data_IF_536032849837
#
_entry.id   IF_536032849837
#
_cell.length_a   1.000
_cell.length_b   1.000
_cell.length_c   1.000
_cell.angle_alpha   90.00
_cell.angle_beta   90.00
_cell.angle_gamma   90.00
#
_symmetry.space_group_name_H-M   'P 1'
#
loop_
_entity.id
_entity.type
_entity.pdbx_description
1 polymer ?
#
# COMPACT_ATOMS: atom_id res chain seq x y z
N UNK A 1 13.61 0.33 14.28
CA UNK A 1 12.50 0.26 13.83
C UNK A 1 11.74 -0.59 13.05
N UNK A 2 10.52 -1.18 13.34
CA UNK A 2 9.51 -2.43 12.63
C UNK A 2 9.24 -1.99 11.37
N UNK A 3 9.64 -2.44 10.40
CA UNK A 3 8.91 -1.85 8.81
C UNK A 3 7.47 -2.77 8.47
N UNK A 4 6.48 -2.46 8.58
CA UNK A 4 5.34 -3.44 7.71
C UNK A 4 5.40 -3.89 6.50
N UNK A 5 5.33 -4.65 6.07
CA UNK A 5 5.00 -4.99 4.62
C UNK A 5 3.28 -5.72 4.41
N UNK A 6 2.34 -5.63 3.70
CA UNK A 6 1.42 -5.87 3.07
C UNK A 6 1.25 -6.44 1.74
N UNK A 7 1.04 -7.51 1.46
CA UNK A 7 0.62 -8.05 0.29
C UNK A 7 -0.67 -7.92 -0.29
N UNK A 8 -0.75 -7.63 -1.36
CA UNK A 8 -2.54 -7.39 -1.43
C UNK A 8 -2.11 -7.92 -3.23
N UNK A 9 -3.11 -8.69 -3.20
CA UNK A 9 -3.76 -9.34 -4.21
C UNK A 9 -5.17 -10.29 -4.21
N UNK A 10 -5.74 -10.22 -5.26
CA UNK A 10 -7.33 -11.31 -5.38
C UNK A 10 -6.63 -12.55 -5.42
N UNK A 11 -5.63 -13.17 -6.04
CA UNK A 11 -5.18 -14.08 -5.71
C UNK A 11 -3.77 -14.59 -5.23
N UNK A 12 -3.67 -14.71 -3.99
CA UNK A 12 -1.96 -14.87 -3.24
C UNK A 12 -1.54 -15.27 -3.91
N UNK A 13 -0.42 -15.41 -4.52
CA UNK A 13 0.85 -15.85 -4.80
C UNK A 13 1.58 -16.89 -3.93
N UNK A 14 1.84 -18.34 -3.11
CA UNK A 14 1.61 -19.18 -2.60
C UNK A 14 3.53 -18.87 -2.49
N UNK A 15 4.29 -18.86 -4.10
CA UNK A 15 5.37 -18.59 -3.82
C UNK A 15 5.87 -17.46 -3.22
N UNK A 16 5.17 -15.84 -3.52
CA UNK A 16 6.00 -14.88 -2.88
C UNK A 16 5.28 -14.92 -1.80
N UNK A 17 3.98 -15.35 -0.77
CA UNK A 17 3.89 -15.73 0.57
C UNK A 17 4.85 -16.28 1.13
N UNK A 18 5.31 -17.27 0.46
CA UNK A 18 6.54 -18.43 1.25
C UNK A 18 7.79 -17.39 1.48
N UNK A 19 7.56 -16.57 0.14
CA UNK A 19 8.88 -16.08 0.51
C UNK A 19 8.87 -14.69 1.21
N UNK A 20 7.86 -13.79 1.26
CA UNK A 20 7.67 -12.89 2.12
C UNK A 20 7.95 -12.73 3.43
N UNK A 21 7.20 -14.39 3.93
CA UNK A 21 7.16 -14.65 5.24
C UNK A 21 8.31 -15.11 5.74
N UNK A 22 8.86 -16.56 5.08
CA UNK A 22 9.48 -17.22 5.45
C UNK A 22 11.33 -16.60 5.28
N UNK A 23 11.47 -15.48 3.55
CA UNK A 23 12.73 -15.15 4.20
C UNK A 23 12.94 -13.48 4.15
N UNK A 24 11.87 -13.07 4.30
CA UNK A 24 11.94 -11.62 4.70
C UNK A 24 12.08 -11.12 5.58
N UNK A 25 11.01 -11.58 5.99
CA UNK A 25 10.46 -11.15 7.27
C UNK A 25 10.06 -12.09 8.45
N UNK A 26 11.13 -13.39 8.43
CA UNK A 26 11.76 -13.77 8.89
C UNK A 26 12.90 -13.05 10.27
N UNK A 27 12.76 -11.66 10.12
CA UNK A 27 13.35 -10.88 11.32
C UNK A 27 12.74 -10.07 11.70
N UNK A 28 13.30 -9.35 13.04
CA UNK A 28 12.18 -8.49 13.72
C UNK A 28 12.21 -6.91 13.68
N UNK A 29 12.86 -6.62 12.25
CA UNK A 29 12.78 -5.37 11.68
C UNK A 29 11.66 -5.49 10.57
N UNK A 30 10.96 -6.16 9.93
CA UNK A 30 9.51 -6.44 9.34
C UNK A 30 9.00 -7.33 10.25
N UNK A 31 7.48 -7.09 9.66
CA UNK A 31 6.05 -7.56 10.46
C UNK A 31 5.23 -7.77 8.56
N UNK A 32 4.79 -8.73 8.84
CA UNK A 32 4.40 -9.48 7.49
C UNK A 32 3.06 -9.81 7.09
N UNK A 33 1.69 -8.91 6.65
CA UNK A 33 0.34 -8.83 6.41
C UNK A 33 -0.05 -9.16 5.40
N UNK A 34 -0.63 -9.55 5.11
CA UNK A 34 -1.52 -10.19 3.47
C UNK A 34 -3.10 -9.80 4.13
N UNK A 35 -3.59 -9.14 2.27
CA UNK A 35 -5.15 -8.49 2.42
C UNK A 35 -5.30 -9.20 0.76
N UNK A 36 -6.44 -10.13 1.04
CA UNK A 36 -7.32 -10.71 -0.24
C UNK A 36 -7.99 -10.00 -0.39
N UNK A 37 -8.14 -9.26 -1.84
CA UNK A 37 -8.89 -7.98 -2.66
C UNK A 37 -10.25 -9.00 -3.00
N UNK A 38 -11.33 -8.57 -2.88
CA UNK A 38 -12.60 -9.22 -2.92
C UNK A 38 -13.23 -8.50 -3.83
N UNK A 39 -13.96 -9.39 -5.03
CA UNK A 39 -14.56 -8.68 -5.97
C UNK A 39 -15.79 -7.71 -5.74
N UNK A 40 -16.13 -7.91 -4.21
CA UNK A 40 -17.62 -6.76 -4.28
C UNK A 40 -16.50 -5.59 -3.54
N UNK A 41 -15.30 -5.23 -3.60
CA UNK A 41 -14.64 -3.99 -2.93
C UNK A 41 -14.00 -3.26 -4.19
N UNK A 42 -14.78 -1.81 -3.32
CA UNK A 42 -14.28 -1.03 -4.61
C UNK A 42 -12.53 -0.06 -3.87
N UNK A 43 -11.95 0.85 -4.87
CA UNK A 43 -10.37 1.11 -3.95
C UNK A 43 -10.78 2.52 -2.89
N UNK A 44 -12.16 2.74 -2.36
CA UNK A 44 -12.00 2.96 -1.36
C UNK A 44 -12.20 2.30 0.11
N UNK A 45 -12.66 1.08 -0.31
CA UNK A 45 -12.49 0.22 1.04
C UNK A 45 -11.23 -0.42 1.30
N UNK A 46 -10.44 -0.19 -0.10
CA UNK A 46 -8.61 -0.50 0.06
C UNK A 46 -8.33 1.02 0.83
N UNK A 47 -8.63 1.95 0.85
CA UNK A 47 -7.98 2.71 1.33
C UNK A 47 -8.75 3.26 3.11
N UNK A 48 -9.28 2.55 3.33
CA UNK A 48 -10.04 2.96 4.50
C UNK A 48 -9.70 1.35 4.97
N UNK A 49 -8.91 0.76 4.89
CA UNK A 49 -8.61 -0.97 5.41
C UNK A 49 -7.56 -0.24 6.13
N UNK A 50 -7.46 -1.27 7.63
CA UNK A 50 -6.42 -1.02 8.70
C UNK A 50 -5.05 -1.58 8.15
N UNK A 51 -4.82 -2.45 7.57
CA UNK A 51 -3.90 -3.00 7.19
C UNK A 51 -3.28 -2.28 6.21
N UNK A 52 -4.01 -2.03 4.67
CA UNK A 52 -3.48 -1.41 4.13
C UNK A 52 -2.72 0.21 4.68
N UNK A 53 -3.55 1.10 5.19
CA UNK A 53 -3.14 1.96 6.43
C UNK A 53 -2.27 2.14 6.95
N UNK A 54 -1.71 1.13 7.66
CA UNK A 54 -0.63 1.10 9.29
C UNK A 54 0.57 0.50 8.25
N UNK A 55 0.48 0.00 7.10
CA UNK A 55 1.45 -0.54 6.16
C UNK A 55 2.66 0.51 6.07
N UNK A 56 3.93 -0.17 6.18
CA UNK A 56 5.16 1.15 5.43
C UNK A 56 5.32 0.68 4.38
N UNK A 57 5.34 -0.29 3.68
CA UNK A 57 5.83 -1.48 2.09
C UNK A 57 4.44 -1.74 1.80
N UNK A 58 4.26 -1.54 0.98
CA UNK A 58 2.60 -2.23 -0.38
C UNK A 58 3.53 -2.91 -1.19
N UNK A 59 2.92 -4.23 -1.42
CA UNK A 59 3.05 -4.81 -2.42
C UNK A 59 1.98 -5.56 -3.18
N UNK A 60 1.64 -4.74 -4.13
CA UNK A 60 0.53 -4.78 -4.97
C UNK A 60 0.46 -5.40 -6.32
N UNK A 61 -0.72 -6.44 -6.39
CA UNK A 61 -0.51 -7.17 -7.79
C UNK A 61 -1.17 -5.91 -8.94
N UNK A 62 -0.69 -6.08 -10.12
CA UNK A 62 -1.01 -5.48 -11.29
C UNK A 62 -2.58 -6.01 -11.95
N UNK A 63 -2.79 -7.21 -11.42
CA UNK A 63 -4.78 -7.19 -11.33
C UNK A 63 -5.40 -7.55 -10.37
N UNK A 64 -6.02 -6.76 -9.56
CA UNK A 64 -6.24 -7.04 -8.31
C UNK A 64 -7.87 -7.25 -8.49
N UNK A 65 -8.62 -7.76 -9.64
CA UNK A 65 -10.28 -7.64 -10.11
C UNK A 65 -10.28 -8.37 -11.04
N UNK A 66 -9.08 -9.55 -11.24
CA UNK A 66 -9.63 -10.92 -12.94
C UNK A 66 -11.22 -11.22 -12.46
N UNK A 67 -12.50 -11.36 -11.77
CA UNK A 67 -13.42 -11.81 -11.74
C UNK A 67 -14.26 -11.26 -12.08
N UNK A 68 -14.21 -9.52 -12.07
CA UNK A 68 -15.32 -8.68 -12.33
C UNK A 68 -15.14 -8.48 -13.87
N UNK A 69 -17.06 -8.38 -14.80
CA UNK A 69 -16.52 -7.21 -15.42
C UNK A 69 -16.22 -5.99 -15.39
N UNK A 70 -15.22 -6.15 -16.00
CA UNK A 70 -14.52 -4.13 -15.76
C UNK A 70 -15.66 -3.20 -15.39
N UNK A 71 -16.36 -2.67 -13.95
CA UNK A 71 -16.83 -1.93 -13.91
C UNK A 71 -16.20 -0.52 -13.64
N UNK A 72 -17.00 0.66 -13.59
CA UNK A 72 -16.47 1.61 -13.09
C UNK A 72 -15.20 2.18 -12.08
N UNK A 73 -15.83 0.82 -11.14
CA UNK A 73 -14.62 0.72 -9.83
C UNK A 73 -13.53 -0.31 -9.55
N UNK A 74 -13.65 -0.58 -11.05
CA UNK A 74 -12.07 -1.66 -10.73
C UNK A 74 -10.88 -0.89 -11.11
N UNK A 75 -9.86 -0.91 -10.45
CA UNK A 75 -8.58 -0.41 -10.82
C UNK A 75 -7.40 -1.20 -11.11
N UNK A 76 -6.43 -1.25 -12.14
CA UNK A 76 -5.36 -2.08 -11.66
C UNK A 76 -4.15 -1.78 -10.55
N UNK A 77 -3.60 -2.47 -10.18
CA UNK A 77 -2.71 -2.22 -8.97
C UNK A 77 -1.57 -0.85 -9.28
N UNK A 78 -1.35 -0.88 -10.51
CA UNK A 78 -0.70 0.72 -10.91
C UNK A 78 -1.33 1.97 -10.47
N UNK A 79 -2.99 1.74 -11.25
CA UNK A 79 -3.83 2.98 -10.85
C UNK A 79 -4.12 3.27 -9.17
N UNK A 80 -4.16 2.08 -8.53
CA UNK A 80 -4.24 1.77 -6.99
C UNK A 80 -2.93 2.68 -6.53
N UNK A 81 -1.57 2.12 -6.79
CA UNK A 81 -0.42 2.68 -6.39
C UNK A 81 -0.52 4.28 -6.29
N UNK A 82 -1.16 5.07 -7.78
CA UNK A 82 -0.96 6.34 -7.78
C UNK A 82 -2.09 7.12 -6.83
N UNK A 83 -3.01 6.55 -6.28
CA UNK A 83 -4.06 6.94 -5.42
C UNK A 83 -3.18 6.85 -4.26
N UNK A 84 -3.00 6.19 -3.79
CA UNK A 84 -2.43 5.41 -2.43
C UNK A 84 -1.23 6.52 -1.96
N UNK A 85 -0.33 6.63 -3.04
CA UNK A 85 0.85 7.88 -3.29
C UNK A 85 0.05 9.43 -3.33
N UNK A 86 -1.16 9.76 -3.66
CA UNK A 86 -1.80 10.64 -3.57
C UNK A 86 -2.11 11.09 -2.01
N UNK A 87 -2.64 9.92 -1.15
CA UNK A 87 -3.51 9.73 -0.09
C UNK A 87 -2.48 9.78 0.82
N UNK A 88 -1.18 8.64 0.87
CA UNK A 88 -0.03 8.65 1.46
C UNK A 88 0.95 8.87 0.96
N UNK A 89 1.62 9.63 0.72
CA UNK A 89 2.62 10.22 0.13
C UNK A 89 3.88 9.55 0.46
N UNK A 90 4.25 9.36 1.53
CA UNK A 90 5.10 8.79 2.08
C UNK A 90 5.32 7.08 2.56
N UNK A 91 4.35 6.59 1.89
CA UNK A 91 4.01 4.84 1.82
C UNK A 91 5.06 4.51 0.48
N UNK A 92 5.80 3.27 0.73
CA UNK A 92 6.47 2.94 -0.40
C UNK A 92 5.71 1.81 -1.06
N UNK A 93 5.31 1.81 -2.35
CA UNK A 93 4.42 1.24 -3.12
C UNK A 93 4.77 0.46 -4.11
N UNK A 94 5.56 -0.78 -4.27
CA UNK A 94 5.61 -2.06 -5.62
C UNK A 94 4.78 -2.65 -5.94
N UNK A 95 4.68 -2.76 -7.45
CA UNK A 95 3.36 -3.07 -8.20
C UNK A 95 4.36 -4.41 -8.68
N UNK A 96 3.57 -6.02 -8.38
CA UNK A 96 4.50 -6.85 -8.91
C UNK A 96 3.39 -7.79 -10.42
N UNK A 97 3.50 -8.39 -11.00
CA UNK A 97 2.68 -8.50 -12.45
C UNK A 97 3.34 -10.14 -12.61
N UNK A 98 2.92 -10.72 -12.61
CA UNK A 98 2.89 -12.12 -14.09
C UNK A 98 3.50 -12.05 -15.64
N UNK A 99 3.09 -10.55 -15.99
CA UNK A 99 3.36 -10.03 -17.24
C UNK A 99 4.58 -8.98 -16.84
N UNK A 100 5.91 -9.32 -18.57
CA UNK A 100 6.57 -8.69 -18.14
C UNK A 100 5.96 -7.49 -19.06
N UNK A 101 5.84 -5.98 -18.34
CA UNK A 101 5.54 -4.99 -19.28
C UNK A 101 6.40 -4.07 -19.21
N UNK A 102 7.39 -4.08 -19.41
CA UNK A 102 8.28 -2.46 -20.33
C UNK A 102 8.09 -1.09 -19.26
N UNK A 103 6.63 -1.01 -19.57
CA UNK A 103 6.38 0.27 -19.73
C UNK A 103 5.63 1.27 -18.48
N UNK A 104 5.79 0.72 -16.91
CA UNK A 104 6.09 0.95 -16.00
C UNK A 104 6.92 0.24 -15.04
N UNK A 105 7.30 0.96 -14.03
CA UNK A 105 8.08 0.20 -12.79
C UNK A 105 7.32 -0.93 -12.00
N UNK A 106 7.55 -2.25 -12.76
CA UNK A 106 6.49 -3.36 -11.70
C UNK A 106 7.61 -4.24 -12.14
N UNK A 107 7.69 -5.24 -10.65
CA UNK A 107 8.78 -6.35 -10.74
C UNK A 107 7.81 -7.43 -11.39
N UNK A 108 8.61 -8.80 -12.12
CA UNK A 108 7.90 -9.46 -12.28
C UNK A 108 7.44 -10.89 -11.17
N UNK A 109 6.43 -11.01 -11.30
CA UNK A 109 5.86 -12.58 -10.34
C UNK A 109 7.27 -13.96 -10.72
N UNK A 110 7.03 -14.62 -10.05
CA UNK A 110 7.95 -15.96 -10.15
C UNK A 110 7.25 -16.93 -10.90
N UNK A 111 7.83 -17.53 -11.91
CA UNK A 111 6.82 -18.11 -12.68
C UNK A 111 7.97 -19.53 -13.12
N UNK A 112 8.03 -20.75 -12.51
CA UNK A 112 7.96 -22.24 -12.62
C UNK A 112 8.76 -22.31 -13.63
N UNK A 113 10.03 -23.08 -14.06
CA UNK A 113 10.43 -23.05 -15.26
C UNK A 113 9.99 -24.50 -15.83
N UNK A 114 8.99 -24.54 -15.71
CA UNK A 114 8.30 -26.24 -16.46
C UNK A 114 8.18 -26.97 -15.23
N UNK A 115 7.06 -27.40 -15.13
CA UNK A 115 6.47 -28.86 -14.55
C UNK A 115 7.54 -30.10 -14.90
N UNK A 116 8.68 -30.25 -14.44
CA UNK A 116 9.10 -31.35 -14.14
C UNK A 116 8.60 -32.33 -13.46
N UNK A 117 7.94 -33.40 -14.49
CA UNK A 117 7.06 -34.34 -13.54
C UNK A 117 7.58 -34.92 -12.14
N UNK A 118 8.44 -34.92 -11.35
CA UNK A 118 8.93 -34.76 -10.33
C UNK A 118 9.66 -33.50 -9.31
N UNK A 119 9.36 -32.49 -10.02
CA UNK A 119 9.68 -31.35 -9.03
C UNK A 119 8.88 -30.71 -7.80
N UNK A 120 8.86 -31.28 -6.38
CA UNK A 120 8.38 -30.55 -4.94
C UNK A 120 8.12 -29.30 -5.05
N UNK A 121 7.20 -28.38 -4.12
CA UNK A 121 7.00 -27.63 -4.35
C UNK A 121 8.12 -26.95 -3.20
N UNK A 122 8.79 -27.49 -2.81
CA UNK A 122 10.12 -26.90 -1.97
C UNK A 122 11.27 -26.62 -3.09
N UNK A 123 11.27 -27.21 -4.30
CA UNK A 123 12.08 -26.90 -5.23
C UNK A 123 11.89 -25.81 -5.98
N UNK A 124 10.62 -25.73 -6.35
CA UNK A 124 10.36 -23.80 -6.86
C UNK A 124 10.27 -23.33 -5.61
N UNK A 125 9.94 -23.09 -4.29
CA UNK A 125 10.39 -22.52 -3.01
C UNK A 125 11.71 -21.71 -3.27
N UNK A 126 12.73 -22.67 -3.24
CA UNK A 126 14.47 -22.35 -3.71
C UNK A 126 14.37 -21.62 -4.86
N UNK A 127 14.12 -21.93 -5.85
CA UNK A 127 13.77 -21.28 -7.22
C UNK A 127 13.31 -19.54 -7.41
N UNK A 128 11.96 -19.41 -6.87
CA UNK A 128 11.40 -18.76 -6.25
C UNK A 128 11.95 -17.39 -5.38
N UNK A 129 12.68 -17.91 -4.15
CA UNK A 129 14.08 -17.42 -3.71
C UNK A 129 15.02 -16.67 -4.16
N UNK A 130 15.63 -17.39 -4.85
CA UNK A 130 16.85 -16.80 -5.75
C UNK A 130 16.41 -15.78 -6.84
N UNK A 131 15.23 -16.18 -7.39
CA UNK A 131 14.44 -14.89 -7.94
C UNK A 131 13.83 -13.53 -7.43
N UNK A 132 13.43 -13.62 -6.28
CA UNK A 132 12.67 -12.70 -5.72
C UNK A 132 14.22 -12.13 -5.01
N UNK A 133 15.22 -12.94 -4.29
CA UNK A 133 16.16 -12.39 -3.86
C UNK A 133 17.35 -11.19 -4.43
N UNK A 134 17.20 -11.44 -5.83
CA UNK A 134 17.53 -10.48 -7.17
C UNK A 134 17.28 -9.71 -7.89
N UNK A 135 15.59 -9.69 -7.28
CA UNK A 135 14.90 -8.60 -7.95
C UNK A 135 13.82 -7.79 -6.77
N UNK A 136 13.47 -8.16 -5.94
CA UNK A 136 12.11 -7.22 -5.42
C UNK A 136 12.84 -7.19 -4.11
N UNK A 137 14.25 -8.47 -3.26
CA UNK A 137 14.67 -8.27 -2.15
C UNK A 137 15.23 -6.40 -2.01
N UNK A 138 16.01 -6.01 -3.04
CA UNK A 138 16.50 -4.80 -3.18
C UNK A 138 15.96 -4.17 -3.43
N UNK A 139 14.75 -3.99 -3.99
CA UNK A 139 13.74 -3.26 -3.75
C UNK A 139 12.95 -2.38 -2.43
N UNK A 140 13.02 -3.47 -1.59
CA UNK A 140 12.57 -3.92 -0.14
C UNK A 140 13.44 -3.05 0.47
N UNK A 141 14.48 -3.17 0.63
CA UNK A 141 15.54 -2.31 1.04
C UNK A 141 15.93 -1.31 0.62
N UNK A 142 15.70 -0.73 -0.65
CA UNK A 142 15.98 0.48 -1.02
C UNK A 142 14.57 1.48 0.13
N UNK A 143 13.36 0.92 -0.27
CA UNK A 143 11.88 1.30 0.39
C UNK A 143 12.14 1.53 1.63
N UNK A 144 12.67 0.38 2.19
CA UNK A 144 12.84 0.87 3.70
C UNK A 144 14.22 2.25 4.46
N UNK A 145 15.39 1.71 3.49
CA UNK A 145 16.07 3.50 3.36
C UNK A 145 15.32 4.30 3.00
N UNK A 146 14.25 4.49 2.18
CA UNK A 146 13.41 5.97 2.39
C UNK A 146 13.01 5.98 3.04
N UNK A 147 11.80 5.10 3.79
CA UNK A 147 11.03 4.99 4.90
C UNK A 147 11.82 5.70 5.89
N UNK A 148 12.62 5.24 5.80
CA UNK A 148 13.64 5.80 7.51
C UNK A 148 14.28 6.67 7.28
N UNK A 149 14.67 7.50 6.20
CA UNK A 149 15.26 8.56 5.80
C UNK A 149 14.15 9.94 5.84
N UNK A 150 12.81 9.40 5.69
CA UNK A 150 11.97 10.09 5.68
C UNK A 150 11.87 10.51 7.09
N UNK A 151 11.43 9.61 8.12
CA UNK A 151 10.50 9.46 9.53
C UNK A 151 12.13 10.59 9.90
N UNK A 152 13.16 10.26 9.85
CA UNK A 152 14.56 11.04 10.64
C UNK A 152 14.43 12.50 10.00
N UNK A 153 14.23 12.83 8.77
CA UNK A 153 13.75 14.34 8.19
C UNK A 153 12.49 14.75 8.97
N UNK A 154 11.74 13.96 9.44
CA UNK A 154 10.03 14.35 9.68
C UNK A 154 10.28 14.93 11.57
N UNK A 155 11.14 13.91 12.40
CA UNK A 155 11.69 14.18 13.23
C UNK A 155 12.56 15.53 13.70
N UNK A 156 13.56 15.68 12.88
CA UNK A 156 14.34 17.26 12.88
C UNK A 156 13.49 17.86 12.61
N UNK A 157 12.51 17.71 11.62
CA UNK A 157 12.11 19.40 11.95
C UNK A 157 10.71 19.56 13.05
N UNK A 158 10.54 17.88 13.31
CA UNK A 158 9.40 18.15 14.82
C UNK A 158 10.10 19.12 16.38
N UNK A 159 11.87 18.24 16.10
CA UNK A 159 12.56 19.05 16.77
C UNK A 159 13.02 20.11 17.16
N UNK A 160 12.32 21.37 15.83
CA UNK A 160 13.17 22.34 15.19
C UNK A 160 12.38 23.22 15.65
N UNK A 161 11.29 22.64 16.91
CA UNK A 161 10.44 24.01 17.19
C UNK A 161 9.02 24.47 16.13
N UNK A 162 9.15 24.35 15.14
CA UNK A 162 8.73 24.76 14.39
C UNK A 162 6.65 24.52 14.58
N UNK A 163 6.51 23.16 15.55
CA UNK A 163 5.62 22.37 16.13
C UNK A 163 4.34 22.93 16.64
N UNK A 164 4.40 24.56 16.84
CA UNK A 164 3.29 24.82 17.76
C UNK A 164 1.96 25.63 16.86
N UNK A 165 2.13 25.45 15.68
CA UNK A 165 1.18 26.23 14.89
C UNK A 165 0.45 25.64 13.57
N UNK A 166 1.52 24.84 12.79
CA UNK A 166 0.99 24.39 11.62
C UNK A 166 0.11 22.59 11.56
N UNK A 167 -1.37 23.04 11.19
CA UNK A 167 -2.16 21.89 10.57
C UNK A 167 -1.75 21.32 9.54
N UNK A 168 -0.61 21.33 9.05
CA UNK A 168 0.10 20.72 8.14
C UNK A 168 0.92 20.00 8.17
N UNK A 169 1.60 20.17 9.21
CA UNK A 169 2.65 19.19 9.90
C UNK A 169 1.72 17.89 10.71
N UNK A 170 1.01 18.59 11.07
CA UNK A 170 -0.28 17.43 11.65
C UNK A 170 -0.65 16.41 10.76
N UNK A 171 -1.09 16.57 9.69
CA UNK A 171 -1.22 16.12 8.40
C UNK A 171 -0.31 15.17 7.78
N UNK A 172 1.15 16.02 7.75
CA UNK A 172 1.98 15.15 7.27
C UNK A 172 2.51 13.72 8.56
N UNK A 173 2.26 14.02 9.70
CA UNK A 173 2.34 13.20 10.54
C UNK A 173 1.53 12.13 10.37
N UNK A 174 -0.24 12.59 10.57
CA UNK A 174 -1.36 11.49 10.43
C UNK A 174 -1.10 10.72 9.45
N UNK A 175 -0.14 11.44 7.89
CA UNK A 175 0.17 10.34 6.51
C UNK A 175 0.81 9.51 6.82
N UNK A 176 2.36 9.62 7.55
CA UNK A 176 2.92 8.83 7.47
C UNK A 176 2.15 7.38 8.75
N UNK A 177 1.55 7.84 10.08
CA UNK A 177 1.33 7.06 10.94
C UNK A 177 0.48 6.04 10.20
N UNK A 178 -0.20 6.46 9.37
CA UNK A 178 -1.19 5.74 8.51
C UNK A 178 -2.81 6.18 8.60
N UNK A 179 -2.59 7.34 9.37
CA UNK A 179 -4.49 8.16 9.80
C UNK A 179 -4.49 9.09 7.98
N UNK A 180 -5.73 9.16 8.01
CA UNK A 180 -6.00 9.96 6.68
C UNK A 180 -7.20 11.21 6.99
N UNK A 181 -7.35 11.09 8.63
CA UNK A 181 -8.84 11.79 8.99
C UNK A 181 -8.52 13.16 9.08
N UNK A 182 -7.41 13.67 8.50
CA UNK A 182 -7.39 15.17 7.91
C UNK A 182 -7.12 15.42 6.15
N UNK A 183 -7.12 14.22 5.98
CA UNK A 183 -7.25 13.77 4.22
C UNK A 183 -7.94 14.89 3.53
N UNK A 184 -9.23 14.73 3.53
CA UNK A 184 -9.69 15.27 2.53
C UNK A 184 -11.59 15.09 3.38
N UNK A 185 -12.28 16.62 2.98
CA UNK A 185 -13.42 16.96 3.36
C UNK A 185 -14.23 15.84 2.33
N UNK A 186 -15.49 14.66 3.16
CA UNK A 186 -15.91 13.89 1.91
C UNK A 186 -16.57 15.13 1.30
N UNK A 187 -17.75 14.56 0.55
CA UNK A 187 -18.65 15.50 -0.15
C UNK A 187 -19.59 15.24 0.69
N UNK A 188 -20.11 14.69 1.39
CA UNK A 188 -21.13 14.34 2.89
C UNK A 188 -21.09 15.43 4.20
N UNK A 189 -19.76 15.54 4.09
CA UNK A 189 -18.61 16.63 5.55
C UNK A 189 -19.68 18.18 4.79
N UNK A 190 -18.94 18.35 3.85
CA UNK A 190 -19.28 19.13 2.92
C UNK A 190 -21.04 19.66 2.76
N UNK A 191 -21.84 18.55 2.25
CA UNK A 191 -23.27 18.81 2.55
C UNK A 191 -23.98 18.87 3.59
N UNK A 192 -23.04 18.00 4.93
CA UNK A 192 -23.70 18.47 6.77
C UNK A 192 -22.74 19.77 6.74
N UNK A 193 -22.08 20.38 5.98
CA UNK A 193 -21.42 21.82 6.43
C UNK A 193 -22.82 22.45 5.85
N UNK A 194 -22.83 22.33 4.42
CA UNK A 194 -24.06 23.59 3.74
C UNK A 194 -25.03 23.42 4.65
N UNK A 195 -25.91 22.24 5.01
CA UNK A 195 -26.98 22.11 5.75
C UNK A 195 -26.99 22.84 6.87
N UNK A 196 -26.25 22.94 8.07
CA UNK A 196 -25.46 23.49 9.13
C UNK A 196 -25.86 24.97 8.64
N UNK A 197 -24.88 25.37 7.80
CA UNK A 197 -25.46 26.61 7.28
C UNK A 197 -26.58 27.45 7.02
N UNK A 198 -27.31 26.77 6.36
CA UNK A 198 -28.57 27.23 5.89
C UNK A 198 -29.17 27.18 6.89
N UNK A 199 -29.55 25.96 7.56
CA UNK A 199 -30.32 25.57 8.94
C UNK A 199 -30.09 27.03 9.85
N UNK A 200 -28.48 27.59 10.31
CA UNK A 200 -28.58 28.47 10.95
C UNK A 200 -29.16 30.19 10.44
N UNK A 201 -28.66 30.37 8.82
CA UNK A 201 -29.39 31.36 8.00
C UNK A 201 -30.83 31.35 8.04
N UNK A 202 -31.76 30.12 7.95
CA UNK A 202 -33.36 30.05 8.40
C UNK A 202 -33.62 30.67 10.20
N UNK A 203 -32.38 30.00 10.85
CA UNK A 203 -32.90 30.42 12.32
C UNK A 203 -32.59 32.16 12.76
N UNK A 204 -31.71 32.59 11.64
CA UNK A 204 -31.32 33.81 12.21
C UNK A 204 -31.62 34.97 11.47
N UNK A 205 -32.97 34.32 10.45
CA UNK A 205 -33.95 35.16 9.42
C UNK A 205 -33.15 36.23 8.50
N UNK A 206 -32.11 35.64 8.05
CA UNK A 206 -31.12 36.44 7.13
C UNK A 206 -30.66 35.74 6.18
#
# INVERSE_FOLDING_TARGET
>A
MEIKICYIDDNLDPFLVSYLDKSVCNCPDYKYEEYEVRPSLSYNDLLENETINMSDILIIDSRLFEEVEYTENTLTGEELRFIIRKVFPYKEVLVISQNDTSEYDIESKFKPSSPLENSSFEVYEKEAKLFYDKRLLPKIKDCRESIEATKNIFDRISNKGYMNSSMLLEQIRDTIDGDNNYTELSKEDIDNLINNFTKLREELNV
#
